data_IF_977371974925
#
_entry.id   IF_977371974925
#
_cell.length_a   1.000
_cell.length_b   1.000
_cell.length_c   1.000
_cell.angle_alpha   90.00
_cell.angle_beta   90.00
_cell.angle_gamma   90.00
#
_symmetry.space_group_name_H-M   'P 1'
#
loop_
_entity.id
_entity.type
_entity.pdbx_description
1 polymer ?
#
# COMPACT_ATOMS: atom_id res chain seq x y z
N UNK A 1 -20.35 -26.94 7.92
CA UNK A 1 -18.96 -27.31 7.54
C UNK A 1 -19.01 -26.21 6.54
N UNK A 2 -18.28 -25.13 7.27
CA UNK A 2 -18.10 -23.92 6.42
C UNK A 2 -16.52 -24.00 5.86
N UNK A 3 -16.10 -24.45 5.10
CA UNK A 3 -15.03 -24.05 4.28
C UNK A 3 -14.76 -23.07 4.30
N UNK A 4 -13.57 -22.74 5.54
CA UNK A 4 -12.98 -21.50 5.39
C UNK A 4 -11.62 -21.91 3.99
N UNK A 5 -11.86 -20.95 3.10
CA UNK A 5 -10.89 -21.00 1.74
C UNK A 5 -10.39 -19.84 2.12
N UNK A 6 -9.31 -19.69 3.12
CA UNK A 6 -8.88 -18.56 3.57
C UNK A 6 -7.65 -19.48 3.02
N UNK A 7 -7.08 -18.96 1.83
CA UNK A 7 -6.29 -19.10 1.05
C UNK A 7 -5.17 -18.15 1.34
N UNK A 8 -4.10 -18.60 1.55
CA UNK A 8 -2.64 -17.49 2.38
C UNK A 8 -2.52 -16.15 1.49
N UNK A 9 -2.76 -14.87 1.29
CA UNK A 9 -2.82 -13.66 0.52
C UNK A 9 -1.69 -13.72 -0.05
N UNK A 10 -1.92 -13.92 -1.21
CA UNK A 10 -0.52 -14.01 -2.39
C UNK A 10 0.11 -12.67 -2.26
N UNK A 11 0.26 -11.83 -1.41
CA UNK A 11 1.28 -10.76 -1.41
C UNK A 11 1.45 -10.57 0.58
N UNK A 12 2.84 -10.00 0.75
CA UNK A 12 2.88 -9.55 2.08
C UNK A 12 2.88 -7.74 2.09
N UNK A 13 2.42 -7.60 3.38
CA UNK A 13 2.61 -5.70 3.42
C UNK A 13 3.76 -5.67 4.11
N UNK A 14 4.29 -4.45 3.39
CA UNK A 14 5.51 -4.04 3.98
C UNK A 14 5.44 -2.89 4.61
N UNK A 15 4.32 -1.72 4.42
CA UNK A 15 4.21 -0.58 4.94
C UNK A 15 2.84 -0.27 5.03
N UNK A 16 2.26 0.17 5.96
CA UNK A 16 0.59 -0.20 6.14
C UNK A 16 0.46 1.53 6.87
N UNK A 17 -0.03 2.28 6.63
CA UNK A 17 -0.83 3.45 6.61
C UNK A 17 -1.88 4.15 6.66
N UNK A 18 -3.22 4.90 7.48
CA UNK A 18 -4.09 5.00 7.03
C UNK A 18 -4.46 6.12 8.23
N UNK A 19 -6.03 6.91 7.15
CA UNK A 19 -6.52 7.43 8.00
C UNK A 19 -8.13 7.27 7.59
N UNK A 20 -9.27 8.88 7.62
CA UNK A 20 -10.49 8.37 8.43
C UNK A 20 -10.77 8.06 6.67
N UNK A 21 -10.42 8.02 5.75
CA UNK A 21 -10.20 7.93 4.47
C UNK A 21 -10.02 6.76 3.30
N UNK A 22 -8.54 7.11 3.42
CA UNK A 22 -7.55 6.19 3.17
C UNK A 22 -6.93 5.14 3.77
N UNK A 23 -6.27 4.52 2.92
CA UNK A 23 -5.54 3.34 2.97
C UNK A 23 -4.52 3.34 2.06
N UNK A 24 -3.33 3.47 2.76
CA UNK A 24 -2.02 3.89 1.97
C UNK A 24 -0.42 2.66 2.31
N UNK A 25 -0.65 1.87 1.71
CA UNK A 25 0.26 0.57 1.34
C UNK A 25 1.36 0.55 0.48
N UNK A 26 2.17 -0.68 1.06
CA UNK A 26 3.38 -1.13 -0.01
C UNK A 26 2.81 -2.84 0.37
N UNK A 27 3.03 -3.06 -0.96
CA UNK A 27 3.14 -4.82 -1.06
C UNK A 27 4.37 -5.67 -1.69
N UNK A 28 4.81 -6.98 -1.11
CA UNK A 28 5.29 -7.67 -1.88
C UNK A 28 4.49 -8.72 -2.38
N UNK A 29 4.15 -9.16 -3.81
CA UNK A 29 3.47 -10.33 -4.37
C UNK A 29 4.64 -11.66 -4.07
N UNK A 30 3.78 -12.63 -3.64
CA UNK A 30 4.50 -13.87 -3.26
C UNK A 30 4.13 -15.09 -4.54
N UNK A 31 3.41 -14.09 -5.69
CA UNK A 31 2.75 -15.53 -6.70
C UNK A 31 3.74 -15.74 -8.01
N UNK A 32 4.82 -14.32 -7.82
CA UNK A 32 5.54 -14.32 -8.78
C UNK A 32 7.01 -15.13 -9.05
N UNK A 33 7.32 -15.10 -9.69
CA UNK A 33 8.88 -15.76 -10.19
C UNK A 33 9.94 -14.49 -9.19
N UNK A 34 10.82 -14.92 -9.00
CA UNK A 34 11.96 -14.18 -8.60
C UNK A 34 12.75 -13.36 -9.92
N UNK A 35 12.71 -13.73 -10.87
CA UNK A 35 12.84 -13.06 -12.28
C UNK A 35 12.27 -12.14 -12.35
N UNK A 36 11.02 -12.23 -11.91
CA UNK A 36 10.17 -11.05 -12.44
C UNK A 36 10.44 -9.50 -12.04
N UNK A 37 9.79 -8.82 -13.14
CA UNK A 37 10.19 -6.93 -12.77
C UNK A 37 9.93 -6.94 -11.18
N UNK A 38 10.95 -5.94 -10.74
CA UNK A 38 10.27 -5.17 -9.08
C UNK A 38 9.45 -4.54 -9.46
N UNK A 39 8.76 -3.72 -10.05
CA UNK A 39 7.34 -3.02 -10.28
C UNK A 39 6.36 -4.05 -10.45
N UNK A 40 6.46 -5.15 -10.75
CA UNK A 40 5.33 -6.40 -10.70
C UNK A 40 5.43 -6.97 -9.36
N UNK A 41 6.47 -6.87 -9.00
CA UNK A 41 6.63 -7.78 -7.57
C UNK A 41 6.36 -6.91 -6.20
N UNK A 42 6.80 -5.31 -6.36
CA UNK A 42 6.57 -4.36 -5.08
C UNK A 42 5.44 -3.78 -5.79
N UNK A 43 4.47 -3.62 -5.25
CA UNK A 43 3.14 -2.01 -5.57
C UNK A 43 2.92 -1.57 -4.38
N UNK A 44 2.82 -0.01 -4.57
CA UNK A 44 2.08 0.74 -3.82
C UNK A 44 1.18 1.25 -4.52
N UNK A 45 -0.11 1.59 -3.25
CA UNK A 45 -1.52 1.39 -3.26
C UNK A 45 -2.06 2.29 -2.59
N UNK A 46 -3.01 3.80 -3.02
CA UNK A 46 -4.06 4.08 -1.91
C UNK A 46 -5.02 3.60 -2.49
N UNK A 47 -5.87 3.07 -1.40
CA UNK A 47 -7.08 2.86 -1.28
C UNK A 47 -8.43 3.62 -0.75
N UNK A 48 -9.69 3.53 -1.11
CA UNK A 48 -10.73 4.29 -0.25
C UNK A 48 -11.01 3.62 0.58
N UNK A 49 -11.71 3.62 1.92
CA UNK A 49 -11.87 2.80 3.15
C UNK A 49 -13.29 2.27 2.53
N UNK A 50 -13.96 3.00 1.73
CA UNK A 50 -15.10 2.60 0.91
C UNK A 50 -15.35 1.01 0.26
N UNK A 51 -13.62 0.37 -0.02
CA UNK A 51 -13.13 -0.08 -1.24
C UNK A 51 -13.83 -0.19 -2.45
N UNK A 52 -14.19 1.55 -2.95
CA UNK A 52 -14.65 1.72 -4.16
C UNK A 52 -13.43 1.66 -4.98
N UNK A 53 -12.34 2.26 -4.70
CA UNK A 53 -11.18 2.80 -5.53
C UNK A 53 -10.18 2.38 -4.85
N UNK A 54 -9.15 1.47 -5.90
CA UNK A 54 -7.50 1.89 -5.95
C UNK A 54 -6.99 2.23 -7.01
N UNK A 55 -5.76 3.32 -6.30
CA UNK A 55 -5.21 3.88 -6.98
C UNK A 55 -3.56 3.29 -7.13
N UNK A 56 -3.62 2.85 -8.11
CA UNK A 56 -1.82 2.79 -8.33
C UNK A 56 -1.16 3.85 -8.16
N UNK A 57 0.35 3.94 -7.39
CA UNK A 57 1.35 4.54 -7.13
C UNK A 57 2.23 4.26 -7.87
N UNK A 58 2.78 4.98 -8.71
CA UNK A 58 4.12 4.95 -9.89
C UNK A 58 5.17 5.22 -9.14
N UNK A 59 6.27 4.11 -8.45
CA UNK A 59 7.01 4.60 -7.69
C UNK A 59 8.35 5.03 -8.99
N UNK A 60 8.93 5.84 -8.37
CA UNK A 60 10.22 6.50 -9.38
C UNK A 60 11.39 6.81 -8.21
N UNK A 61 11.94 6.92 -7.08
CA UNK A 61 12.65 7.08 -6.34
C UNK A 61 12.12 6.70 -4.83
N UNK A 62 13.21 6.89 -3.68
CA UNK A 62 13.11 6.38 -2.37
C UNK A 62 14.15 7.32 -2.00
N UNK A 63 14.01 7.94 -0.58
CA UNK A 63 15.17 8.49 0.15
C UNK A 63 14.42 8.20 1.40
N UNK A 64 15.79 7.49 2.39
CA UNK A 64 15.88 6.86 3.85
C UNK A 64 16.83 7.55 4.20
N UNK A 65 16.39 7.95 5.22
CA UNK A 65 17.37 8.18 7.00
C UNK A 65 17.05 7.38 8.20
N UNK A 66 17.48 7.92 9.03
CA UNK A 66 17.51 6.84 10.26
C UNK A 66 16.34 6.75 10.51
N UNK A 67 15.28 8.09 10.59
CA UNK A 67 14.00 8.49 11.35
C UNK A 67 13.21 8.52 10.00
N UNK A 68 13.48 8.76 9.05
CA UNK A 68 12.29 9.04 7.51
C UNK A 68 12.37 8.41 7.12
N UNK A 69 11.45 8.42 6.01
CA UNK A 69 11.41 7.17 4.78
C UNK A 69 10.68 8.60 3.58
N UNK A 70 10.84 8.47 2.63
CA UNK A 70 10.55 9.24 1.66
C UNK A 70 10.20 8.12 0.42
N UNK A 71 9.30 8.55 -0.42
CA UNK A 71 8.52 7.79 -1.18
C UNK A 71 8.12 9.17 -2.65
N UNK A 72 8.86 8.57 -4.07
CA UNK A 72 8.60 9.35 -4.81
C UNK A 72 7.57 8.90 -6.02
N UNK A 73 6.23 9.13 -6.17
CA UNK A 73 5.61 8.69 -7.16
C UNK A 73 5.34 9.71 -8.50
N UNK A 74 4.90 8.91 -9.70
CA UNK A 74 4.11 9.87 -10.26
C UNK A 74 2.99 10.80 -9.87
N UNK A 75 2.15 10.11 -8.94
CA UNK A 75 0.88 10.49 -7.92
C UNK A 75 1.39 11.59 -7.09
N UNK A 76 2.39 11.57 -6.92
CA UNK A 76 2.57 12.16 -5.44
C UNK A 76 3.89 11.90 -5.04
N UNK A 77 4.13 12.18 -3.62
CA UNK A 77 4.65 11.84 -2.54
C UNK A 77 4.54 11.55 -1.52
N UNK A 78 5.31 10.52 -0.78
CA UNK A 78 4.79 9.94 0.80
C UNK A 78 5.64 9.97 1.62
N UNK A 79 5.63 10.94 2.77
CA UNK A 79 6.84 11.35 3.79
C UNK A 79 6.53 10.43 5.24
N UNK A 80 7.18 9.49 5.77
CA UNK A 80 6.56 8.80 6.91
C UNK A 80 8.02 8.18 7.96
N UNK A 81 7.24 8.23 8.97
CA UNK A 81 8.22 7.32 9.65
C UNK A 81 7.06 6.46 10.82
N UNK A 82 7.86 6.14 11.78
CA UNK A 82 7.10 5.33 13.19
C UNK A 82 5.62 5.55 13.58
N UNK A 83 5.67 6.89 13.56
CA UNK A 83 4.57 7.43 14.17
C UNK A 83 3.21 8.39 13.65
N UNK A 84 4.07 8.86 12.72
CA UNK A 84 3.34 9.67 11.38
C UNK A 84 3.76 9.63 9.82
N UNK A 85 2.37 9.41 8.74
CA UNK A 85 3.08 9.56 7.85
C UNK A 85 1.98 10.99 6.89
N UNK A 86 2.74 11.65 5.90
CA UNK A 86 1.94 12.32 5.10
C UNK A 86 2.00 12.19 4.02
N UNK A 87 1.05 11.85 2.51
CA UNK A 87 0.58 11.61 0.87
C UNK A 87 0.60 12.96 0.90
N UNK A 88 1.04 14.00 -0.33
CA UNK A 88 1.09 14.89 -0.90
C UNK A 88 1.13 14.82 -2.47
N UNK A 89 -0.18 14.74 -2.25
CA UNK A 89 -0.99 14.94 -4.51
C UNK A 89 -0.07 15.52 -5.50
N UNK A 90 0.47 15.09 -6.16
CA UNK A 90 1.03 16.11 -7.38
C UNK A 90 0.13 16.93 -7.86
N UNK A 91 -0.90 17.16 -8.06
CA UNK A 91 -1.62 17.67 -8.94
C UNK A 91 -2.46 18.88 -8.70
N UNK A 92 -2.68 18.69 -7.31
CA UNK A 92 -4.06 19.82 -6.56
C UNK A 92 -3.27 19.85 -4.99
N UNK A 93 -1.89 19.23 -4.75
CA UNK A 93 -1.20 19.84 -3.49
C UNK A 93 -1.98 19.29 -2.30
N UNK A 94 -3.08 18.16 -2.23
CA UNK A 94 -3.62 17.72 -1.09
C UNK A 94 -3.04 16.76 -0.67
N UNK A 95 -3.23 17.10 0.74
CA UNK A 95 -2.20 16.98 1.96
C UNK A 95 -2.97 15.32 2.84
N UNK A 96 -2.82 14.51 2.92
CA UNK A 96 -3.39 13.36 3.45
C UNK A 96 -2.10 12.73 4.89
N UNK A 97 -2.96 13.39 5.77
CA UNK A 97 -2.26 12.65 7.10
C UNK A 97 -2.53 11.69 7.16
N UNK A 98 -1.53 10.88 7.76
CA UNK A 98 -1.41 9.49 7.57
C UNK A 98 -1.28 9.21 9.49
N UNK A 99 -1.66 7.86 9.83
CA UNK A 99 -0.96 6.97 10.75
C UNK A 99 -0.17 5.84 10.54
N UNK A 100 0.86 5.64 10.33
CA UNK A 100 1.52 4.29 10.43
C UNK A 100 0.82 3.32 11.53
N UNK A 101 0.36 1.83 10.79
CA UNK A 101 0.02 0.70 11.40
C UNK A 101 0.74 0.08 11.11
N UNK A 102 0.64 -1.45 12.30
CA UNK A 102 1.07 -2.35 12.38
C UNK A 102 0.70 -3.81 10.95
N UNK A 103 1.61 -4.25 10.41
CA UNK A 103 1.37 -5.33 9.32
C UNK A 103 -0.16 -6.32 9.85
N UNK A 104 -0.10 -6.44 10.57
CA UNK A 104 -1.36 -7.48 11.51
C UNK A 104 -2.28 -6.55 11.59
N UNK A 105 -2.45 -5.74 11.73
CA UNK A 105 -3.75 -4.55 11.80
C UNK A 105 -4.10 -4.34 10.00
N UNK A 106 -4.13 -4.85 9.18
CA UNK A 106 -4.73 -5.05 8.06
C UNK A 106 -6.21 -5.40 8.18
N UNK A 107 -7.12 -5.07 7.08
CA UNK A 107 -7.97 -5.48 7.61
C UNK A 107 -8.71 -6.70 6.56
N UNK A 108 -9.16 -7.56 7.00
CA UNK A 108 -9.33 -8.81 6.19
C UNK A 108 -9.92 -8.32 4.27
N UNK A 109 -10.84 -7.47 4.80
CA UNK A 109 -11.42 -7.08 3.53
C UNK A 109 -10.89 -6.21 2.75
N UNK A 110 -9.60 -5.89 2.99
CA UNK A 110 -8.65 -4.65 2.44
C UNK A 110 -7.86 -5.83 1.51
N UNK A 111 -7.40 -6.62 2.47
CA UNK A 111 -6.57 -8.51 2.28
C UNK A 111 -7.28 -8.69 0.86
N UNK A 112 -8.92 -9.46 1.02
CA UNK A 112 -9.54 -9.51 0.04
C UNK A 112 -9.90 -8.67 -1.22
N UNK A 113 -9.83 -7.49 -1.12
CA UNK A 113 -9.70 -6.38 -2.31
C UNK A 113 -8.85 -6.34 -2.86
N UNK A 114 -7.44 -6.42 -2.23
CA UNK A 114 -6.47 -6.15 -3.10
C UNK A 114 -6.13 -7.67 -3.61
N UNK A 115 -6.24 -8.74 -3.15
CA UNK A 115 -6.44 -9.77 -4.25
C UNK A 115 -7.52 -10.05 -5.29
N UNK A 116 -8.31 -9.37 -4.92
CA UNK A 116 -9.32 -9.16 -6.48
C UNK A 116 -8.55 -8.68 -7.76
N UNK A 117 -7.46 -7.58 -7.21
CA UNK A 117 -7.42 -6.20 -7.92
C UNK A 117 -6.21 -6.91 -8.86
N UNK A 118 -5.05 -7.94 -8.01
CA UNK A 118 -4.49 -8.05 -8.10
C UNK A 118 -4.50 -9.40 -9.43
N UNK A 119 -5.77 -10.26 -9.50
CA UNK A 119 -6.06 -11.40 -10.75
C UNK A 119 -6.32 -11.02 -11.95
N UNK A 120 -6.98 -9.56 -11.77
CA UNK A 120 -7.20 -8.64 -13.07
C UNK A 120 -6.26 -8.10 -13.77
#
# INVERSE_FOLDING_TARGET
MEFDNNLPANFICLYFLENSENYVLEIKRTDLSEEADLSDIYKWMRITKDFTSIQPLTFRSMDSSLDVEERYFEEGYLKFNQTAGTFIEKYNSAQHHLTPKGKESVPKELISFIERYLLN
#
